data_IF_925976816283
#
_entry.id   IF_925976816283
#
_cell.length_a   1.000
_cell.length_b   1.000
_cell.length_c   1.000
_cell.angle_alpha   90.00
_cell.angle_beta   90.00
_cell.angle_gamma   90.00
#
_symmetry.space_group_name_H-M   'P 1'
#
loop_
_entity.id
_entity.type
_entity.pdbx_description
1 polymer ?
#
# COMPACT_ATOMS: atom_id res chain seq x y z
N UNK A 1 17.14 7.52 5.15
CA UNK A 1 16.04 7.77 4.08
C UNK A 1 16.05 6.77 2.90
N UNK A 2 17.51 7.11 2.20
CA UNK A 2 16.84 5.94 1.00
C UNK A 2 17.33 4.96 0.84
N UNK A 3 17.59 4.13 1.70
CA UNK A 3 17.32 2.38 1.66
C UNK A 3 16.30 2.12 2.57
N UNK A 4 15.16 2.47 3.00
CA UNK A 4 13.58 2.49 2.94
C UNK A 4 12.45 2.76 2.18
N UNK A 5 13.10 4.14 1.64
CA UNK A 5 12.06 4.63 0.31
C UNK A 5 11.94 4.05 -0.77
N UNK A 6 13.16 3.54 -1.20
CA UNK A 6 13.49 2.72 -2.49
C UNK A 6 12.30 1.58 -1.96
N UNK A 7 12.43 0.66 -1.21
CA UNK A 7 11.50 -0.86 -0.70
C UNK A 7 9.71 0.09 -0.79
N UNK A 8 9.76 0.94 0.40
CA UNK A 8 8.65 1.41 0.12
C UNK A 8 7.76 1.64 -1.26
N UNK A 9 8.43 2.46 -2.18
CA UNK A 9 8.15 2.87 -3.44
C UNK A 9 7.72 1.24 -4.10
N UNK A 10 8.54 0.43 -4.19
CA UNK A 10 8.04 -0.82 -5.08
C UNK A 10 6.92 -1.92 -4.08
N UNK A 11 6.52 -2.01 -2.63
CA UNK A 11 5.45 -2.23 -2.12
C UNK A 11 4.29 -1.55 -2.55
N UNK A 12 4.30 -0.15 -2.41
CA UNK A 12 2.63 0.67 -2.59
C UNK A 12 2.47 0.69 -4.29
N UNK A 13 3.74 0.41 -5.12
CA UNK A 13 3.22 -0.17 -6.37
C UNK A 13 2.76 -1.41 -6.47
N UNK A 14 2.98 -2.53 -5.91
CA UNK A 14 2.13 -4.04 -5.80
C UNK A 14 1.03 -3.95 -5.00
N UNK A 15 0.93 -2.93 -4.30
CA UNK A 15 -0.51 -2.66 -3.22
C UNK A 15 -1.54 -1.83 -3.96
N UNK A 16 -1.21 -1.41 -4.71
CA UNK A 16 -1.86 0.07 -5.53
C UNK A 16 -2.70 -1.34 -7.14
N UNK A 17 -1.57 -2.38 -7.56
CA UNK A 17 -2.37 -2.86 -8.52
C UNK A 17 -2.62 -4.05 -8.18
N UNK A 18 -3.06 -4.68 -6.74
CA UNK A 18 -3.78 -5.75 -5.99
C UNK A 18 -4.82 -5.01 -5.64
N UNK A 19 -4.70 -3.87 -5.17
CA UNK A 19 -5.90 -3.35 -4.63
C UNK A 19 -7.07 -2.65 -5.71
N UNK A 20 -6.83 -2.73 -6.61
CA UNK A 20 -7.33 -2.55 -7.72
C UNK A 20 -8.16 -3.78 -8.48
N UNK A 21 -7.28 -5.06 -8.69
CA UNK A 21 -7.67 -6.76 -9.08
C UNK A 21 -8.76 -7.15 -7.72
N UNK A 22 -8.59 -6.36 -6.44
CA UNK A 22 -8.96 -7.13 -5.52
C UNK A 22 -10.82 -6.09 -5.15
N UNK A 23 -10.86 -5.02 -6.25
CA UNK A 23 -12.52 -4.89 -6.50
C UNK A 23 -13.24 -5.57 -7.15
N UNK A 24 -12.45 -6.20 -7.87
CA UNK A 24 -13.41 -7.10 -8.47
C UNK A 24 -13.29 -8.57 -8.33
N UNK A 25 -12.61 -9.24 -7.50
CA UNK A 25 -13.02 -10.66 -6.76
C UNK A 25 -12.80 -10.55 -5.79
N UNK A 26 -13.80 -11.45 -5.50
CA UNK A 26 -14.67 -12.08 -4.40
C UNK A 26 -14.18 -12.81 -2.95
N UNK A 27 -12.85 -13.30 -4.03
CA UNK A 27 -12.18 -14.03 -2.78
C UNK A 27 -10.55 -13.74 -3.18
N UNK A 28 -10.05 -13.47 -1.97
CA UNK A 28 -8.43 -12.83 -1.81
C UNK A 28 -8.09 -13.57 -1.17
N UNK A 29 -6.77 -14.51 -0.99
CA UNK A 29 -6.15 -15.10 -0.09
C UNK A 29 -5.47 -14.69 1.11
N UNK A 30 -5.03 -15.09 1.88
CA UNK A 30 -4.27 -15.05 2.72
C UNK A 30 -2.81 -13.65 2.79
N UNK A 31 -2.18 -14.24 1.75
CA UNK A 31 -1.36 -12.96 1.57
C UNK A 31 -1.66 -11.89 0.87
N UNK A 32 -2.46 -11.92 0.00
CA UNK A 32 -3.28 -10.59 -0.80
C UNK A 32 -3.84 -9.82 0.33
N UNK A 33 -4.33 -10.63 1.01
CA UNK A 33 -5.09 -9.67 2.13
C UNK A 33 -4.04 -9.27 3.26
N UNK A 34 -2.94 -9.38 3.45
CA UNK A 34 -2.12 -9.46 4.45
C UNK A 34 -1.46 -7.52 3.41
N UNK A 35 -1.03 -8.14 2.18
CA UNK A 35 -0.55 -6.89 1.14
C UNK A 35 -1.35 -5.57 1.48
N UNK A 36 -2.41 -6.21 1.07
CA UNK A 36 -3.45 -5.01 0.61
C UNK A 36 -4.17 -4.18 2.30
N UNK A 37 -3.52 -4.74 3.36
CA UNK A 37 -4.02 -4.35 4.84
C UNK A 37 -2.71 -3.35 5.14
N UNK A 38 -0.99 -3.91 4.54
CA UNK A 38 0.13 -2.82 4.94
C UNK A 38 -0.10 -2.18 4.02
N UNK A 39 -0.74 -1.78 2.68
CA UNK A 39 -0.45 -0.84 2.25
C UNK A 39 -1.50 0.15 2.36
N UNK A 40 -2.87 -0.45 2.67
CA UNK A 40 -3.24 0.78 3.41
C UNK A 40 -3.06 1.32 4.19
N UNK A 41 -2.16 0.68 5.33
CA UNK A 41 -1.67 1.60 6.19
C UNK A 41 -0.35 2.36 5.66
N UNK A 42 0.28 2.16 5.32
CA UNK A 42 1.59 2.83 4.23
C UNK A 42 0.98 4.04 3.71
N UNK A 43 -0.64 3.99 2.95
CA UNK A 43 -1.00 5.24 2.26
C UNK A 43 -1.49 6.21 3.14
N UNK A 44 -1.79 5.46 4.88
CA UNK A 44 -2.34 6.60 5.85
C UNK A 44 -1.44 7.29 6.31
N UNK A 45 -0.49 6.42 6.64
CA UNK A 45 0.83 7.14 7.24
C UNK A 45 1.56 8.62 6.38
N UNK A 46 1.66 8.33 4.59
CA UNK A 46 1.81 8.75 3.97
C UNK A 46 0.88 10.38 3.75
N UNK A 47 -0.37 10.42 4.36
CA UNK A 47 -1.12 11.65 4.57
C UNK A 47 -0.52 12.50 5.57
N UNK A 48 -0.42 14.08 5.09
CA UNK A 48 0.49 14.79 5.74
C UNK A 48 -0.89 16.08 5.46
N UNK A 49 -0.74 16.85 6.35
CA UNK A 49 -1.82 17.81 6.53
C UNK A 49 -0.97 19.09 5.92
N UNK A 50 -1.72 19.73 5.15
CA UNK A 50 -0.99 20.64 4.43
C UNK A 50 0.01 22.20 5.32
N UNK A 51 0.63 22.28 5.13
CA UNK A 51 1.48 22.89 5.89
C UNK A 51 2.25 22.17 6.72
N UNK A 52 2.38 21.08 7.31
CA UNK A 52 2.69 20.44 8.17
C UNK A 52 4.05 19.46 7.66
N UNK A 53 5.08 19.95 7.73
CA UNK A 53 6.28 19.14 7.44
C UNK A 53 6.74 17.96 8.26
#
# INVERSE_FOLDING_TARGET
MKKVSGSMKLELAQYREMAAFAQFGSDLDASTQKLLNRGSKLTELLKQKQYSP
#
